data_IF_346432931496
#
_entry.id   IF_346432931496
#
_cell.length_a   1.000
_cell.length_b   1.000
_cell.length_c   1.000
_cell.angle_alpha   90.00
_cell.angle_beta   90.00
_cell.angle_gamma   90.00
#
_symmetry.space_group_name_H-M   'P 1'
#
loop_
_entity.id
_entity.type
_entity.pdbx_description
1 polymer ?
#
# COMPACT_ATOMS: atom_id res chain seq x y z
N UNK A 1 21.05 -4.08 0.55
CA UNK A 1 19.41 -4.47 0.89
C UNK A 1 18.73 -4.24 0.16
N UNK A 2 17.69 -4.67 -1.16
CA UNK A 2 16.66 -4.45 -1.58
C UNK A 2 15.68 -4.35 -1.04
N UNK A 3 14.87 -2.73 -1.03
CA UNK A 3 13.12 -3.03 -0.59
C UNK A 3 12.64 -3.33 -1.84
N UNK A 4 11.11 -4.32 -1.65
CA UNK A 4 10.19 -3.75 -2.44
C UNK A 4 8.72 -3.68 -1.81
N UNK A 5 8.07 -2.44 -2.80
CA UNK A 5 6.64 -2.57 -2.11
C UNK A 5 5.59 -2.33 -3.31
N UNK A 6 4.98 -3.07 -3.44
CA UNK A 6 3.83 -2.48 -4.11
C UNK A 6 2.20 -1.83 -3.58
N UNK A 7 1.92 -0.83 -4.19
CA UNK A 7 0.71 -0.19 -4.07
C UNK A 7 -0.68 -0.29 -4.84
N UNK A 8 -1.32 -1.06 -4.64
CA UNK A 8 -2.68 -0.72 -5.23
C UNK A 8 -3.51 -0.17 -5.79
N UNK A 9 -3.83 0.72 -6.73
CA UNK A 9 -4.18 1.84 -7.19
C UNK A 9 -5.76 1.64 -6.98
N UNK A 10 -6.12 1.40 -6.17
CA UNK A 10 -7.40 1.07 -5.57
C UNK A 10 -8.17 2.19 -4.52
N UNK A 11 -9.54 2.70 -4.89
CA UNK A 11 -9.79 3.65 -3.61
C UNK A 11 -9.18 4.46 -3.61
N UNK A 12 -9.71 5.71 -2.96
CA UNK A 12 -9.55 7.11 -2.32
C UNK A 12 -8.25 6.38 -1.02
N UNK A 13 -7.31 7.11 -0.90
CA UNK A 13 -6.49 6.76 -0.06
C UNK A 13 -7.12 7.86 1.68
N UNK A 14 -7.33 7.22 2.85
CA UNK A 14 -7.82 7.32 3.65
C UNK A 14 -6.49 7.69 4.51
N UNK A 15 -6.92 8.80 5.64
CA UNK A 15 -6.17 9.16 6.93
C UNK A 15 -5.34 7.93 7.56
N UNK A 16 -5.94 6.62 8.05
CA UNK A 16 -5.42 5.71 8.28
C UNK A 16 -4.30 5.02 7.16
N UNK A 17 -4.37 4.97 5.76
CA UNK A 17 -3.53 4.61 5.14
C UNK A 17 -2.66 5.67 4.77
N UNK A 18 -2.77 6.75 4.87
CA UNK A 18 -1.88 7.55 5.04
C UNK A 18 -0.44 7.13 6.49
N UNK A 19 -1.08 7.57 7.56
CA UNK A 19 -0.59 7.49 8.86
C UNK A 19 -0.05 6.11 8.74
N UNK A 20 -0.58 4.73 8.38
CA UNK A 20 -0.21 3.28 8.81
C UNK A 20 0.72 3.35 7.58
N UNK A 21 0.49 3.31 6.73
CA UNK A 21 0.95 3.27 5.42
C UNK A 21 2.37 3.97 4.35
N UNK A 22 1.19 4.40 4.34
CA UNK A 22 2.30 5.94 3.14
C UNK A 22 3.62 6.58 3.94
N UNK A 23 3.48 7.00 5.00
CA UNK A 23 4.76 7.75 5.87
C UNK A 23 5.64 6.21 5.87
N UNK A 24 5.31 4.92 6.22
CA UNK A 24 6.10 3.85 5.79
C UNK A 24 7.26 4.01 5.14
N UNK A 25 6.54 3.89 3.41
CA UNK A 25 7.14 4.16 2.10
C UNK A 25 8.35 5.39 2.29
N UNK A 26 7.55 6.77 2.66
CA UNK A 26 8.59 7.37 2.97
C UNK A 26 9.94 7.59 3.48
N UNK A 27 9.57 6.75 4.72
CA UNK A 27 10.49 6.38 5.70
C UNK A 27 11.52 5.26 5.53
N UNK A 28 10.63 4.67 4.54
CA UNK A 28 11.40 3.35 3.73
C UNK A 28 12.63 3.69 2.60
N UNK A 29 12.29 4.62 2.30
CA UNK A 29 13.51 5.01 1.32
C UNK A 29 15.16 5.22 2.24
N UNK A 30 15.28 5.26 2.81
CA UNK A 30 16.37 5.73 4.20
C UNK A 30 16.96 3.99 4.38
N UNK A 31 16.73 3.33 4.11
CA UNK A 31 16.72 1.66 4.30
C UNK A 31 17.50 0.95 3.94
N UNK A 32 17.74 0.93 2.60
CA UNK A 32 18.11 0.97 1.42
C UNK A 32 17.69 1.05 -0.16
N UNK A 33 17.99 0.29 -0.89
CA UNK A 33 17.66 0.17 -2.41
C UNK A 33 16.05 -0.06 -2.75
N UNK A 34 15.52 0.99 -2.72
CA UNK A 34 13.90 0.97 -2.77
C UNK A 34 13.25 0.89 -3.70
N UNK A 35 12.29 -0.21 -3.88
CA UNK A 35 11.45 0.06 -4.84
C UNK A 35 10.14 0.35 -5.05
N UNK A 36 9.57 0.99 -5.53
CA UNK A 36 7.81 1.32 -4.93
C UNK A 36 6.85 1.14 -6.66
N UNK A 37 6.34 0.47 -6.24
CA UNK A 37 5.55 -0.14 -7.83
C UNK A 37 3.66 0.23 -7.14
N UNK A 38 3.40 0.88 -8.56
CA UNK A 38 2.08 1.00 -8.32
C UNK A 38 1.52 -0.10 -9.20
N UNK A 39 0.79 -1.01 -8.42
CA UNK A 39 0.71 -2.35 -9.06
C UNK A 39 -0.66 -2.12 -9.88
N UNK A 40 -0.75 -1.54 -11.12
CA UNK A 40 -2.19 -1.68 -11.78
C UNK A 40 -2.97 -3.09 -12.27
N UNK A 41 -1.83 -3.89 -12.88
CA UNK A 41 -1.99 -5.17 -13.27
C UNK A 41 -2.48 -6.38 -12.14
N UNK A 42 -2.50 -5.99 -10.52
CA UNK A 42 -3.47 -6.45 -10.10
C UNK A 42 -4.48 -5.98 -10.11
N UNK A 43 -4.86 -4.53 -10.17
CA UNK A 43 -6.30 -4.15 -10.19
C UNK A 43 -7.36 -4.68 -11.15
N UNK A 44 -6.68 -5.04 -12.41
CA UNK A 44 -7.66 -5.51 -13.05
C UNK A 44 -7.78 -7.40 -12.95
N UNK A 45 -7.93 -8.01 -12.03
CA UNK A 45 -8.47 -9.15 -11.30
C UNK A 45 -9.88 -9.16 -11.26
N UNK A 46 -10.42 -8.13 -11.08
CA UNK A 46 -11.63 -7.79 -10.78
C UNK A 46 -12.20 -6.53 -11.35
N UNK A 47 -13.50 -6.62 -11.45
CA UNK A 47 -14.61 -5.81 -12.59
C UNK A 47 -13.91 -4.12 -12.19
N UNK A 48 -13.47 -3.84 -13.34
CA UNK A 48 -12.97 -2.27 -13.25
C UNK A 48 -13.74 -1.65 -14.72
N UNK A 49 -13.42 -0.29 -14.52
CA UNK A 49 -13.73 0.75 -15.79
C UNK A 49 -12.44 1.06 -16.25
N UNK A 50 -11.69 0.96 -17.26
CA UNK A 50 -10.35 1.67 -17.87
C UNK A 50 -10.45 2.99 -17.36
N UNK A 51 -11.16 3.75 -17.36
CA UNK A 51 -11.16 5.33 -16.99
C UNK A 51 -11.00 6.06 -15.96
N UNK A 52 -11.59 5.28 -14.82
CA UNK A 52 -11.25 4.93 -13.41
C UNK A 52 -10.08 4.39 -12.62
N UNK A 53 -9.78 3.26 -13.43
CA UNK A 53 -8.39 2.46 -12.97
C UNK A 53 -7.48 3.66 -13.96
N UNK A 54 -7.19 4.19 -14.63
CA UNK A 54 -6.27 5.48 -15.16
C UNK A 54 -5.78 6.42 -13.77
N UNK A 55 -6.95 7.08 -13.93
CA UNK A 55 -7.46 8.33 -12.74
C UNK A 55 -6.42 7.68 -11.53
N UNK A 56 -7.66 6.25 -10.76
CA UNK A 56 -6.71 6.08 -9.57
C UNK A 56 -5.18 5.97 -9.63
N UNK A 57 -4.47 5.47 -11.02
CA UNK A 57 -3.36 4.93 -11.27
C UNK A 57 -2.20 6.13 -10.94
N UNK A 58 -2.71 7.37 -11.75
CA UNK A 58 -2.32 8.55 -11.40
C UNK A 58 -2.52 9.28 -10.13
N UNK A 59 -3.37 9.31 -9.03
CA UNK A 59 -3.56 9.87 -7.74
C UNK A 59 -3.13 9.00 -6.80
N UNK A 60 -3.11 7.87 -7.05
CA UNK A 60 -2.03 6.94 -6.04
C UNK A 60 -0.71 7.55 -6.72
N UNK A 61 0.19 7.85 -7.49
CA UNK A 61 1.38 8.45 -7.95
C UNK A 61 1.22 9.41 -7.93
N UNK A 62 0.36 10.33 -7.47
CA UNK A 62 0.57 12.02 -7.42
C UNK A 62 0.52 11.87 -5.87
N UNK A 63 -0.72 10.99 -5.16
CA UNK A 63 -0.44 10.98 -3.66
C UNK A 63 0.78 10.49 -2.90
N UNK A 64 1.40 9.49 -3.83
CA UNK A 64 3.09 8.90 -2.97
C UNK A 64 4.14 10.32 -3.29
N UNK A 65 4.29 10.51 -4.38
CA UNK A 65 4.78 11.78 -4.42
C UNK A 65 4.88 13.03 -3.69
N UNK A 66 3.66 13.24 -3.85
CA UNK A 66 3.32 14.25 -2.77
C UNK A 66 3.20 14.29 -0.99
N UNK A 67 3.25 13.16 -0.81
CA UNK A 67 3.59 12.34 0.82
C UNK A 67 5.11 11.87 1.00
N UNK A 68 6.01 12.61 -0.03
CA UNK A 68 7.27 12.70 0.41
C UNK A 68 8.22 11.70 -0.57
N UNK A 69 7.06 11.10 -1.39
CA UNK A 69 8.42 9.78 -2.01
C UNK A 69 9.23 10.35 -3.25
N UNK A 70 10.21 10.08 -2.83
CA UNK A 70 11.20 11.01 -3.77
C UNK A 70 11.68 10.12 -5.24
N UNK A 71 12.08 10.17 -6.25
CA UNK A 71 12.53 9.50 -7.38
C UNK A 71 13.99 10.14 -7.45
N UNK A 72 14.24 10.59 -6.97
CA UNK A 72 15.85 10.48 -6.82
C UNK A 72 16.70 9.58 -5.94
N UNK A 73 15.38 9.41 -4.58
CA UNK A 73 15.83 8.45 -3.94
C UNK A 73 15.51 6.43 -3.70
N UNK A 74 14.23 6.51 -4.52
CA UNK A 74 14.09 5.10 -4.70
C UNK A 74 13.47 5.19 -6.46
N UNK A 75 13.57 3.88 -6.80
CA UNK A 75 12.98 3.39 -8.38
C UNK A 75 11.52 3.26 -7.82
N UNK A 76 10.44 4.19 -9.12
CA UNK A 76 9.01 4.39 -8.32
C UNK A 76 8.69 4.42 -10.08
N UNK A 77 7.54 3.40 -10.23
CA UNK A 77 7.15 3.70 -11.68
C UNK A 77 5.94 2.77 -11.46
N UNK A 78 4.93 2.11 -12.94
CA UNK A 78 3.79 1.65 -13.29
C UNK A 78 4.23 0.49 -13.57
N UNK A 79 3.51 -0.73 -12.87
CA UNK A 79 3.81 -2.18 -12.72
C UNK A 79 3.51 -2.38 -14.74
N UNK A 80 2.58 -2.21 -14.99
CA UNK A 80 2.47 -2.22 -16.63
C UNK A 80 3.62 -1.56 -17.58
N UNK A 81 4.38 -0.75 -16.94
CA UNK A 81 5.39 -0.60 -17.47
C UNK A 81 6.49 -1.61 -17.55
N UNK A 82 6.60 -2.27 -17.12
CA UNK A 82 7.61 -3.42 -17.08
C UNK A 82 7.10 -4.96 -17.59
N UNK A 83 7.23 -5.06 -18.51
CA UNK A 83 7.08 -6.76 -18.74
C UNK A 83 7.20 -7.83 -18.52
N UNK A 84 8.33 -7.64 -18.13
CA UNK A 84 8.88 -8.63 -17.21
C UNK A 84 8.59 -9.25 -16.12
N UNK A 85 7.94 -8.15 -15.42
CA UNK A 85 6.67 -8.87 -14.58
C UNK A 85 6.48 -9.74 -14.95
N UNK A 86 5.24 -10.01 -16.10
CA UNK A 86 4.11 -10.66 -16.50
C UNK A 86 4.93 -11.77 -16.93
N UNK A 87 6.28 -11.79 -17.73
CA UNK A 87 6.89 -13.05 -18.34
C UNK A 87 7.46 -13.43 -17.26
N UNK A 88 7.93 -13.24 -16.03
CA UNK A 88 8.43 -14.06 -14.77
C UNK A 88 7.23 -14.10 -14.10
N UNK A 89 6.72 -13.81 -14.19
CA UNK A 89 4.98 -14.65 -13.71
C UNK A 89 4.29 -15.98 -14.14
N UNK A 90 4.37 -15.66 -15.63
CA UNK A 90 4.27 -17.05 -16.69
C UNK A 90 5.27 -18.13 -16.59
N UNK A 91 6.85 -17.64 -16.34
CA UNK A 91 7.67 -18.80 -16.15
C UNK A 91 7.63 -19.44 -14.36
N UNK A 92 7.60 -18.32 -13.06
CA UNK A 92 7.07 -18.50 -11.45
C UNK A 92 5.62 -19.74 -12.11
N UNK A 93 5.07 -19.58 -12.39
CA UNK A 93 3.68 -20.57 -12.87
C UNK A 93 4.03 -21.63 -12.64
N UNK A 94 5.26 -22.02 -13.54
CA UNK A 94 5.39 -23.88 -14.32
C UNK A 94 5.82 -24.27 -12.80
N UNK A 95 6.38 -23.68 -11.61
CA UNK A 95 6.67 -24.11 -10.32
C UNK A 95 6.03 -23.91 -9.39
N UNK A 96 5.14 -23.36 -9.33
CA UNK A 96 3.96 -23.10 -8.24
C UNK A 96 3.07 -24.07 -8.27
N UNK A 97 2.52 -24.70 -7.18
CA UNK A 97 1.75 -25.32 -6.78
C UNK A 97 0.35 -25.12 -6.72
N UNK A 98 -0.60 -25.95 -7.89
CA UNK A 98 -2.07 -25.43 -7.73
C UNK A 98 -2.57 -25.49 -6.47
N UNK A 99 -2.32 -26.75 -5.61
CA UNK A 99 -2.99 -26.83 -4.01
C UNK A 99 -2.19 -25.33 -3.42
N UNK A 100 -1.11 -24.59 -3.41
CA UNK A 100 -0.20 -23.47 -2.91
C UNK A 100 -1.92 -22.25 -3.06
N UNK A 101 -1.80 -22.14 -4.27
CA UNK A 101 -2.88 -20.84 -4.75
C UNK A 101 -4.19 -21.42 -4.27
N UNK A 102 -4.64 -22.67 -4.18
CA UNK A 102 -6.20 -22.98 -3.40
C UNK A 102 -6.23 -22.93 -2.14
N UNK A 103 -5.28 -22.77 -1.44
CA UNK A 103 -5.10 -22.49 0.00
C UNK A 103 -4.71 -21.44 0.41
N UNK A 104 -5.11 -19.80 -0.61
CA UNK A 104 -5.16 -18.64 -0.10
C UNK A 104 -6.37 -17.96 0.15
N UNK A 105 -6.14 -17.19 1.78
CA UNK A 105 -7.19 -16.84 2.11
C UNK A 105 -7.81 -16.00 1.37
N UNK A 106 -7.47 -15.19 0.84
CA UNK A 106 -7.38 -14.32 0.18
C UNK A 106 -8.60 -14.23 -1.17
N UNK A 107 -8.27 -15.59 -1.51
CA UNK A 107 -8.37 -16.29 -3.12
C UNK A 107 -10.24 -16.22 -2.42
N UNK A 108 -10.35 -17.54 -1.26
CA UNK A 108 -11.36 -17.02 -1.28
C UNK A 108 -12.55 -16.43 -1.10
N UNK A 109 -11.96 -15.29 -0.05
CA UNK A 109 -12.52 -14.10 0.30
C UNK A 109 -13.36 -13.69 -0.92
N UNK A 110 -12.48 -12.89 -1.62
CA UNK A 110 -12.83 -12.02 -2.84
C UNK A 110 -13.52 -12.92 -3.79
N UNK A 111 -13.34 -14.37 -4.25
CA UNK A 111 -14.10 -15.17 -4.63
C UNK A 111 -15.43 -15.57 -4.50
N UNK A 112 -15.93 -15.35 -2.96
CA UNK A 112 -17.04 -14.79 -2.38
C UNK A 112 -17.89 -13.82 -3.07
N UNK A 113 -17.29 -12.59 -3.06
CA UNK A 113 -17.73 -11.27 -3.37
C UNK A 113 -18.01 -11.48 -4.79
N UNK A 114 -17.22 -12.09 -5.77
CA UNK A 114 -17.34 -12.00 -7.02
C UNK A 114 -18.99 -12.67 -6.94
N UNK A 115 -19.66 -12.68 -7.94
CA UNK A 115 -21.09 -13.47 -8.00
C UNK A 115 -21.31 -13.31 -10.06
N UNK A 116 -20.76 -12.58 -10.78
CA UNK A 116 -20.51 -12.46 -12.15
C UNK A 116 -19.77 -13.70 -12.87
N UNK A 117 -18.18 -13.18 -12.28
CA UNK A 117 -17.19 -14.03 -12.68
C UNK A 117 -15.81 -14.20 -11.75
N UNK A 118 -15.35 -15.23 -11.66
CA UNK A 118 -14.78 -15.51 -11.02
C UNK A 118 -13.21 -15.59 -11.79
N UNK A 119 -12.32 -14.36 -12.17
CA UNK A 119 -11.55 -14.82 -13.06
C UNK A 119 -10.30 -15.76 -12.96
N UNK A 120 -9.37 -16.25 -14.05
CA UNK A 120 -8.38 -16.79 -13.38
C UNK A 120 -7.32 -16.28 -13.12
N UNK A 121 -7.17 -14.42 -13.27
CA UNK A 121 -6.03 -13.51 -12.81
C UNK A 121 -6.45 -13.66 -10.89
N UNK A 122 -7.60 -14.09 -11.02
CA UNK A 122 -8.05 -13.79 -9.23
C UNK A 122 -7.45 -14.44 -8.76
N UNK A 123 -7.19 -15.90 -9.21
CA UNK A 123 -6.59 -17.11 -8.41
C UNK A 123 -5.06 -17.23 -8.82
N UNK A 124 -4.71 -16.69 -9.83
CA UNK A 124 -2.91 -16.65 -10.40
C UNK A 124 -2.13 -15.53 -9.70
N UNK A 125 -3.16 -14.37 -9.16
CA UNK A 125 -2.54 -13.05 -9.04
C UNK A 125 -1.20 -13.21 -7.88
N UNK A 126 -1.49 -14.32 -6.95
CA UNK A 126 -0.03 -14.42 -5.88
C UNK A 126 1.13 -14.70 -7.11
N UNK A 127 1.06 -15.24 -7.56
CA UNK A 127 2.45 -15.57 -8.75
C UNK A 127 2.75 -14.26 -8.94
N UNK A 128 2.01 -13.06 -9.91
CA UNK A 128 2.28 -12.28 -10.15
C UNK A 128 3.20 -11.23 -8.97
N UNK A 129 2.27 -11.65 -7.95
CA UNK A 129 3.10 -10.88 -6.77
C UNK A 129 4.31 -11.18 -6.26
N UNK A 130 4.69 -12.65 -6.36
CA UNK A 130 5.81 -13.20 -6.64
C UNK A 130 6.78 -12.68 -7.70
N UNK A 131 6.77 -12.55 -8.69
CA UNK A 131 7.19 -12.49 -9.83
C UNK A 131 7.52 -10.75 -9.76
N UNK A 132 6.65 -9.89 -9.17
CA UNK A 132 7.28 -8.15 -8.83
C UNK A 132 7.74 -8.08 -7.53
N UNK A 133 8.18 -9.00 -6.78
CA UNK A 133 9.20 -9.10 -5.65
C UNK A 133 10.36 -9.44 -6.12
N UNK A 134 9.97 -10.85 -6.71
CA UNK A 134 11.40 -11.84 -6.87
C UNK A 134 12.78 -10.88 -8.52
N UNK A 135 11.62 -10.31 -9.39
CA UNK A 135 12.16 -9.38 -10.34
C UNK A 135 13.57 -8.79 -10.25
N UNK A 136 13.40 -8.06 -8.65
CA UNK A 136 14.26 -7.19 -8.46
C UNK A 136 15.19 -7.79 -6.94
N UNK A 137 15.16 -9.12 -7.19
CA UNK A 137 16.13 -10.01 -5.87
C UNK A 137 15.84 -9.12 -4.68
N UNK A 138 14.73 -8.82 -4.44
CA UNK A 138 14.51 -7.76 -3.42
C UNK A 138 14.80 -8.93 -1.93
N UNK A 139 14.97 -8.32 -0.82
CA UNK A 139 15.40 -9.17 0.33
C UNK A 139 14.06 -9.00 1.22
N UNK A 140 13.91 -7.61 1.53
CA UNK A 140 12.86 -6.78 2.12
C UNK A 140 11.52 -6.53 1.52
N UNK A 141 9.95 -6.90 2.24
CA UNK A 141 9.24 -6.63 1.88
C UNK A 141 8.18 -6.22 2.88
N UNK A 142 8.00 -5.20 2.58
CA UNK A 142 7.21 -4.18 3.80
C UNK A 142 5.21 -4.61 3.48
N UNK A 143 4.75 -5.31 4.33
CA UNK A 143 3.44 -5.76 4.01
C UNK A 143 2.83 -5.59 5.77
N UNK A 144 1.08 -5.81 5.68
CA UNK A 144 0.49 -5.73 6.65
C UNK A 144 0.51 -7.68 6.65
N UNK A 145 0.17 -8.05 8.08
CA UNK A 145 -0.23 -8.79 8.60
C UNK A 145 -1.13 -10.06 7.74
N UNK A 146 -2.27 -9.06 6.64
CA UNK A 146 -2.96 -9.43 5.92
C UNK A 146 -1.77 -10.44 4.56
N UNK A 147 -0.88 -9.63 4.59
CA UNK A 147 -0.27 -10.46 2.90
C UNK A 147 0.94 -11.21 3.55
N UNK A 148 0.84 -11.46 4.58
CA UNK A 148 2.25 -12.28 5.60
C UNK A 148 2.24 -14.07 4.31
N UNK A 149 0.84 -14.36 4.12
CA UNK A 149 0.37 -15.77 3.53
C UNK A 149 1.25 -15.39 1.58
N UNK A 150 0.53 -14.37 1.50
CA UNK A 150 1.59 -14.08 -0.10
C UNK A 150 2.80 -14.13 0.03
N UNK A 151 3.89 -13.71 1.28
CA UNK A 151 5.00 -13.31 0.97
C UNK A 151 5.61 -15.03 1.21
N UNK A 152 4.50 -15.97 2.20
CA UNK A 152 5.53 -17.17 2.77
C UNK A 152 5.06 -18.21 1.03
N UNK A 153 3.99 -17.55 0.11
CA UNK A 153 4.16 -18.39 -1.26
C UNK A 153 5.69 -17.82 -2.13
N UNK A 154 5.46 -16.41 -2.06
CA UNK A 154 6.59 -15.98 -2.42
C UNK A 154 8.35 -16.95 -2.32
N UNK A 155 8.33 -17.19 -1.10
CA UNK A 155 9.69 -17.74 -0.48
C UNK A 155 9.29 -19.24 -1.26
N UNK A 156 8.40 -20.07 -0.71
CA UNK A 156 8.24 -21.36 -1.14
C UNK A 156 8.29 -21.34 -2.52
N UNK A 157 7.79 -20.37 -3.82
CA UNK A 157 8.06 -20.15 -5.24
C UNK A 157 9.23 -20.09 -5.03
N UNK A 158 10.27 -19.42 -4.86
CA UNK A 158 11.80 -19.27 -4.82
C UNK A 158 12.49 -20.35 -4.51
N UNK A 159 12.36 -20.67 -2.83
CA UNK A 159 12.91 -21.89 -2.87
C UNK A 159 12.77 -23.39 -4.02
N UNK A 160 11.84 -23.06 -4.03
CA UNK A 160 11.33 -24.49 -5.48
C UNK A 160 12.09 -24.36 -6.81
N UNK A 161 12.12 -22.66 -6.84
CA UNK A 161 12.91 -22.53 -7.88
C UNK A 161 14.31 -23.00 -7.94
N UNK A 162 14.62 -22.75 -7.07
CA UNK A 162 15.89 -22.67 -6.76
C UNK A 162 16.56 -24.49 -6.40
N UNK A 163 16.35 -24.72 -5.54
CA UNK A 163 16.22 -26.46 -5.69
C UNK A 163 15.71 -26.89 -7.03
N UNK A 164 15.42 -26.62 -7.89
CA UNK A 164 15.23 -27.65 -9.44
C UNK A 164 16.06 -26.94 -10.32
N UNK A 165 16.41 -25.84 -10.20
CA UNK A 165 17.51 -25.17 -11.64
C UNK A 165 18.48 -24.64 -11.00
N UNK A 166 18.59 -24.47 -9.48
CA UNK A 166 20.04 -24.14 -9.09
C UNK A 166 19.39 -22.17 -8.43
N UNK A 167 20.88 -22.22 -7.61
CA UNK A 167 20.86 -20.63 -6.95
C UNK A 167 20.60 -19.65 -7.97
N UNK A 168 19.69 -19.14 -7.99
CA UNK A 168 19.24 -17.78 -8.98
C UNK A 168 18.40 -16.80 -8.28
N UNK A 169 16.92 -16.91 -7.60
CA UNK A 169 16.32 -16.55 -7.11
C UNK A 169 16.60 -16.03 -5.37
N UNK A 170 16.37 -14.79 -5.34
CA UNK A 170 16.58 -14.61 -3.12
C UNK A 170 15.38 -14.47 -3.08
N UNK A 171 15.42 -15.54 -1.75
CA UNK A 171 14.16 -15.81 -1.02
C UNK A 171 13.96 -14.42 -0.16
N UNK A 172 13.20 -13.74 -0.48
CA UNK A 172 12.69 -12.78 0.22
C UNK A 172 11.74 -12.66 1.90
N UNK A 173 12.17 -11.53 2.75
CA UNK A 173 11.48 -11.77 3.99
C UNK A 173 10.33 -10.80 3.98
N UNK A 174 9.34 -10.98 5.24
CA UNK A 174 8.49 -10.22 5.30
C UNK A 174 8.83 -9.48 6.31
N UNK A 175 8.56 -7.99 6.27
CA UNK A 175 8.58 -7.25 7.08
C UNK A 175 7.42 -6.59 7.42
N UNK A 176 6.80 -7.04 8.47
CA UNK A 176 5.53 -6.49 9.27
C UNK A 176 6.12 -5.03 9.85
N UNK A 177 5.38 -3.48 9.66
CA UNK A 177 5.62 -3.23 10.01
C UNK A 177 5.06 -2.56 11.57
N UNK A 178 6.27 -2.41 13.03
CA UNK A 178 5.21 -2.24 13.95
C UNK A 178 4.00 -1.08 13.81
N UNK A 179 3.14 -1.57 14.12
CA UNK A 179 1.47 -0.87 13.71
C UNK A 179 1.53 0.56 14.61
N UNK A 180 1.69 1.60 13.34
CA UNK A 180 1.08 2.78 13.89
C UNK A 180 0.05 2.53 14.70
N UNK A 181 -0.60 3.69 15.05
CA UNK A 181 -2.01 4.12 15.73
C UNK A 181 -3.02 3.46 14.59
N UNK A 182 -3.99 2.54 14.96
CA UNK A 182 -4.81 1.81 14.52
C UNK A 182 -6.24 2.99 14.51
N UNK A 183 -6.68 3.75 13.02
CA UNK A 183 -7.38 4.64 12.79
C UNK A 183 -8.50 4.17 12.41
N UNK A 184 -9.51 4.44 13.52
CA UNK A 184 -10.49 3.62 13.53
C UNK A 184 -12.07 4.66 12.82
N UNK A 185 -12.90 4.47 11.92
CA UNK A 185 -14.08 4.84 11.39
C UNK A 185 -14.50 6.28 12.61
N UNK A 186 -14.50 7.33 12.09
CA UNK A 186 -15.14 8.13 12.66
C UNK A 186 -16.61 7.94 13.38
N UNK A 187 -17.81 7.51 12.63
CA UNK A 187 -18.96 7.35 13.03
C UNK A 187 -19.47 5.48 13.78
N UNK A 188 -17.94 4.77 13.48
CA UNK A 188 -18.20 3.56 13.93
C UNK A 188 -16.87 2.91 14.43
N UNK A 189 -16.51 4.03 15.56
CA UNK A 189 -14.96 3.80 16.13
C UNK A 189 -14.42 1.96 16.82
N UNK A 190 -15.58 1.05 17.01
CA UNK A 190 -15.22 0.04 16.89
C UNK A 190 -14.63 -0.76 15.53
N UNK A 191 -14.73 -0.23 14.27
CA UNK A 191 -14.31 -0.75 13.55
C UNK A 191 -13.25 -0.29 12.75
N UNK A 192 -12.10 -0.37 11.73
CA UNK A 192 -11.39 0.32 10.99
C UNK A 192 -11.39 1.06 10.06
N UNK A 193 -11.07 1.93 9.78
CA UNK A 193 -10.96 3.54 8.92
C UNK A 193 -11.26 2.81 7.49
N UNK A 194 -11.86 2.54 6.44
CA UNK A 194 -11.95 1.40 5.01
C UNK A 194 -12.68 2.30 4.27
N UNK A 195 -11.93 2.23 3.14
CA UNK A 195 -12.44 2.71 2.04
C UNK A 195 -13.95 1.87 1.16
N UNK A 196 -13.84 0.60 1.64
CA UNK A 196 -14.80 0.10 1.03
C UNK A 196 -15.99 -0.55 2.36
N UNK A 197 -16.02 -0.46 3.25
CA UNK A 197 -16.68 -0.66 4.14
C UNK A 197 -17.19 0.19 5.41
N UNK A 198 -16.56 1.69 5.34
CA UNK A 198 -16.83 2.37 6.02
C UNK A 198 -17.67 3.51 5.55
N UNK A 199 -18.90 4.66 6.20
CA UNK A 199 -19.46 5.27 5.95
C UNK A 199 -17.93 6.48 5.31
N UNK A 200 -18.89 7.34 4.34
CA UNK A 200 -18.59 8.69 3.73
C UNK A 200 -18.14 9.84 4.88
N UNK A 201 -19.21 9.69 6.22
CA UNK A 201 -18.42 10.67 6.98
C UNK A 201 -18.13 10.43 8.13
N UNK A 202 -17.77 8.67 8.24
CA UNK A 202 -16.51 8.38 9.50
C UNK A 202 -15.15 8.03 8.64
N UNK A 203 -14.93 7.96 7.21
CA UNK A 203 -13.99 7.86 6.79
C UNK A 203 -13.23 9.55 6.19
N UNK A 204 -11.86 9.73 6.67
CA UNK A 204 -11.71 10.89 6.09
C UNK A 204 -10.60 10.49 5.33
N UNK A 205 -10.58 11.46 3.84
CA UNK A 205 -9.26 10.92 3.08
C UNK A 205 -8.45 12.15 2.88
N UNK A 206 -7.67 11.51 2.48
CA UNK A 206 -6.02 11.98 2.49
C UNK A 206 -6.63 13.72 1.47
N UNK A 207 -6.73 13.59 0.56
CA UNK A 207 -7.43 14.90 -0.37
C UNK A 207 -8.64 15.51 -0.36
N UNK A 208 -9.34 15.14 1.00
CA UNK A 208 -10.46 15.96 1.64
C UNK A 208 -10.22 17.56 1.57
N UNK A 209 -11.36 18.38 1.41
CA UNK A 209 -11.20 19.73 1.63
C UNK A 209 -11.45 20.04 3.25
N UNK A 210 -10.32 20.88 3.42
CA UNK A 210 -10.94 21.86 5.00
C UNK A 210 -11.86 21.43 5.21
N UNK A 211 -13.06 21.65 5.21
CA UNK A 211 -14.59 22.11 5.58
C UNK A 211 -14.93 20.74 5.83
N UNK A 212 -14.85 19.75 4.69
CA UNK A 212 -15.35 18.33 4.87
C UNK A 212 -14.61 17.64 6.03
N UNK A 213 -13.25 17.60 6.51
CA UNK A 213 -12.42 17.22 7.04
C UNK A 213 -13.21 18.05 8.74
N UNK A 214 -13.46 19.26 9.01
CA UNK A 214 -13.75 19.74 9.84
C UNK A 214 -15.34 19.41 10.43
N UNK A 215 -15.99 19.21 9.03
CA UNK A 215 -17.65 18.52 9.00
C UNK A 215 -17.16 17.03 9.88
N UNK A 216 -16.72 16.28 9.58
CA UNK A 216 -16.48 14.67 9.74
C UNK A 216 -15.82 14.46 11.00
N UNK A 217 -14.98 15.48 11.74
CA UNK A 217 -14.95 15.37 13.10
C UNK A 217 -15.27 15.97 14.03
N UNK A 218 -16.05 16.94 13.82
CA UNK A 218 -17.55 17.36 14.82
C UNK A 218 -18.41 16.74 14.75
N UNK A 219 -18.91 15.63 13.71
CA UNK A 219 -19.54 14.93 14.03
C UNK A 219 -19.20 13.74 14.26
N UNK A 220 -17.86 12.95 14.95
CA UNK A 220 -17.90 12.13 14.66
C UNK A 220 -18.31 11.38 16.15
N UNK A 221 -18.60 10.24 16.18
CA UNK A 221 -19.21 9.36 17.77
C UNK A 221 -18.40 9.55 18.82
N UNK A 222 -18.86 10.02 19.91
CA UNK A 222 -17.93 9.55 21.10
C UNK A 222 -19.39 9.04 22.46
N UNK A 223 -18.80 9.07 23.01
CA UNK A 223 -19.38 8.71 24.49
C UNK A 223 -19.90 9.77 25.16
N UNK A 224 -21.21 9.65 25.85
CA UNK A 224 -22.12 10.43 26.47
C UNK A 224 -21.41 11.00 27.88
N UNK A 225 -20.27 11.06 27.94
CA UNK A 225 -19.31 11.32 28.96
C UNK A 225 -18.42 13.25 28.54
N UNK A 226 -17.70 13.70 29.45
CA UNK A 226 -17.39 14.73 29.08
C UNK A 226 -15.34 14.68 29.46
N UNK A 227 -14.71 13.80 29.77
CA UNK A 227 -13.79 13.18 30.05
C UNK A 227 -12.55 13.18 28.72
N UNK A 228 -11.53 13.42 28.51
CA UNK A 228 -10.86 13.19 27.02
C UNK A 228 -9.82 11.96 27.94
N UNK A 229 -10.13 10.95 27.79
CA UNK A 229 -9.25 9.88 28.24
C UNK A 229 -9.62 8.68 27.47
N UNK A 230 -8.69 7.55 27.43
CA UNK A 230 -8.84 6.39 26.91
C UNK A 230 -9.73 5.51 27.46
N UNK A 231 -10.52 4.82 27.33
CA UNK A 231 -10.86 3.76 27.92
C UNK A 231 -11.73 2.56 27.51
N UNK A 232 -12.45 1.97 28.01
CA UNK A 232 -12.96 0.65 27.52
C UNK A 232 -14.43 1.03 26.69
N UNK A 233 -15.26 2.09 27.49
CA UNK A 233 -16.15 2.14 26.71
C UNK A 233 -16.14 4.04 25.63
N UNK A 234 -14.67 3.95 25.71
CA UNK A 234 -14.27 5.56 25.20
C UNK A 234 -13.88 5.35 23.88
N UNK A 235 -14.12 4.36 23.13
CA UNK A 235 -13.48 4.17 21.45
C UNK A 235 -13.58 5.30 20.53
N UNK A 236 -14.53 6.13 20.81
CA UNK A 236 -14.49 7.08 20.06
C UNK A 236 -13.30 8.24 20.18
N UNK A 237 -13.62 8.88 21.72
CA UNK A 237 -12.64 9.59 22.08
C UNK A 237 -11.13 8.93 22.29
N UNK A 238 -11.15 7.51 22.26
CA UNK A 238 -9.38 6.93 22.36
C UNK A 238 -9.01 7.38 20.63
N UNK A 239 -10.13 6.50 19.56
CA UNK A 239 -9.36 7.16 18.30
C UNK A 239 -9.20 8.31 17.77
N UNK A 240 -9.96 9.53 18.52
CA UNK A 240 -9.69 10.86 17.95
C UNK A 240 -7.81 11.09 18.93
N UNK A 241 -7.76 10.44 20.20
CA UNK A 241 -6.84 10.78 20.84
C UNK A 241 -5.33 10.32 19.69
N UNK A 242 -5.84 9.15 19.53
CA UNK A 242 -5.02 8.50 18.69
C UNK A 242 -4.49 9.08 17.43
N UNK A 243 -5.50 9.41 16.57
CA UNK A 243 -5.23 10.24 15.48
C UNK A 243 -4.52 11.69 16.05
N UNK A 244 -4.69 12.13 17.13
CA UNK A 244 -4.08 13.80 17.35
C UNK A 244 -2.53 13.41 17.68
N UNK A 245 -2.47 12.15 18.79
CA UNK A 245 -0.94 11.81 18.50
C UNK A 245 -0.21 11.62 17.46
N UNK A 246 -0.79 10.71 16.52
CA UNK A 246 0.08 10.15 15.41
C UNK A 246 0.39 11.36 14.69
N UNK A 247 -0.76 12.14 14.28
CA UNK A 247 -0.39 13.78 13.50
C UNK A 247 0.27 14.64 14.29
N UNK A 248 0.41 14.98 15.36
CA UNK A 248 1.60 15.43 16.45
C UNK A 248 2.94 14.85 16.43
N UNK A 249 2.76 13.10 16.50
CA UNK A 249 4.10 12.71 16.41
C UNK A 249 4.40 12.57 18.05
N UNK A 250 3.30 12.57 18.95
CA UNK A 250 3.60 12.93 20.52
C UNK A 250 2.91 11.44 21.13
N UNK A 251 2.95 11.23 22.50
CA UNK A 251 2.22 9.81 23.07
C UNK A 251 1.14 9.82 23.04
N UNK A 252 0.20 9.44 23.18
CA UNK A 252 -1.53 9.66 23.62
C UNK A 252 -1.46 10.15 24.69
N UNK A 253 -0.79 9.76 25.76
CA UNK A 253 -0.85 10.29 27.31
C UNK A 253 -0.74 11.72 27.08
N UNK A 254 0.14 12.40 26.52
CA UNK A 254 0.39 13.52 26.42
C UNK A 254 -1.12 14.36 26.23
N UNK A 255 -1.40 14.05 24.91
CA UNK A 255 -2.69 14.31 24.09
C UNK A 255 -3.85 14.38 25.40
N UNK A 256 -4.11 13.22 26.47
CA UNK A 256 -4.70 13.27 27.51
C UNK A 256 -4.71 14.61 28.45
N UNK A 257 -3.21 14.75 28.98
CA UNK A 257 -3.13 15.62 29.93
C UNK A 257 -2.94 17.06 29.18
N UNK A 258 -2.85 17.38 28.12
CA UNK A 258 -2.95 18.78 27.64
C UNK A 258 -4.18 19.32 27.54
N UNK A 259 -5.53 17.90 26.75
CA UNK A 259 -7.07 18.32 27.09
C UNK A 259 -7.91 18.20 27.70
N UNK A 260 -7.40 17.38 29.24
CA UNK A 260 -7.87 16.69 30.55
C UNK A 260 -9.16 18.07 30.94
N UNK A 261 -8.98 19.24 30.71
CA UNK A 261 -10.34 20.31 31.26
C UNK A 261 -10.83 20.80 29.97
N UNK A 262 -10.58 20.50 28.42
CA UNK A 262 -11.56 20.33 27.81
C UNK A 262 -12.46 20.05 27.58
N UNK A 263 -13.49 20.50 26.84
CA UNK A 263 -14.68 19.64 26.76
C UNK A 263 -14.72 19.10 25.02
N UNK A 264 -15.72 17.98 24.80
CA UNK A 264 -15.17 16.75 23.25
C UNK A 264 -15.50 18.11 22.16
N UNK A 265 -16.36 19.22 22.21
CA UNK A 265 -16.43 20.10 20.85
C UNK A 265 -15.25 20.68 20.91
N UNK A 266 -14.27 21.04 21.90
CA UNK A 266 -13.18 22.02 21.26
C UNK A 266 -12.07 20.65 21.09
N UNK A 267 -12.08 19.53 21.96
CA UNK A 267 -11.16 18.21 21.75
C UNK A 267 -11.53 18.42 20.24
N UNK A 268 -12.32 18.15 19.57
CA UNK A 268 -13.20 17.61 18.02
C UNK A 268 -12.35 18.72 17.12
N UNK A 269 -12.80 19.81 17.34
CA UNK A 269 -12.07 20.95 16.38
C UNK A 269 -10.97 21.08 16.64
N UNK A 270 -9.64 21.27 17.89
CA UNK A 270 -8.40 21.26 17.73
C UNK A 270 -8.11 19.54 16.79
N UNK A 271 -8.54 18.45 17.02
CA UNK A 271 -8.72 17.22 15.85
C UNK A 271 -8.25 17.64 14.61
N UNK A 272 -9.56 18.08 14.63
CA UNK A 272 -9.32 18.64 12.91
C UNK A 272 -9.04 19.53 12.73
N UNK A 273 -8.59 20.69 13.06
CA UNK A 273 -7.36 21.64 12.90
C UNK A 273 -5.93 20.75 12.53
N UNK A 274 -5.80 20.21 13.50
CA UNK A 274 -4.33 19.36 13.01
C UNK A 274 -4.58 18.06 12.30
N UNK A 275 -5.45 17.84 11.87
CA UNK A 275 -5.19 16.62 10.63
C UNK A 275 -5.48 18.08 9.27
N UNK A 276 -6.13 19.21 9.53
CA UNK A 276 -6.17 19.73 8.24
C UNK A 276 -4.88 20.23 7.65
N UNK A 277 -4.01 20.84 8.98
CA UNK A 277 -2.69 21.01 8.74
C UNK A 277 -1.56 20.32 8.27
N UNK A 278 -1.74 19.12 9.01
CA UNK A 278 -1.30 17.48 8.38
C UNK A 278 -1.33 17.22 6.81
N UNK A 279 -2.37 17.13 6.54
CA UNK A 279 -2.22 17.13 4.89
C UNK A 279 -2.77 18.19 4.20
N UNK A 280 -2.89 19.59 4.23
CA UNK A 280 -2.37 20.64 3.20
C UNK A 280 -1.08 20.63 2.62
N UNK A 281 -0.30 20.62 2.99
CA UNK A 281 1.15 19.97 2.38
C UNK A 281 1.25 18.88 1.34
N UNK A 282 0.18 17.83 1.50
CA UNK A 282 0.52 16.59 0.36
C UNK A 282 -0.66 16.71 -0.32
N UNK A 283 -1.85 17.91 0.39
CA UNK A 283 -3.22 18.43 -1.02
C UNK A 283 -2.20 19.02 -2.00
N UNK A 284 -1.82 20.23 -1.20
CA UNK A 284 -1.30 20.98 -2.36
C UNK A 284 -0.36 20.54 -2.98
N UNK A 285 0.44 19.74 -2.85
CA UNK A 285 1.47 18.70 -3.97
C UNK A 285 0.81 17.96 -4.26
N UNK A 286 0.05 17.53 -4.47
CA UNK A 286 -0.81 16.23 -5.22
C UNK A 286 -1.20 17.12 -5.95
N UNK A 287 -2.08 18.71 -6.09
CA UNK A 287 -2.76 18.85 -6.69
C UNK A 287 -1.62 19.67 -8.15
N UNK A 288 -0.50 20.63 -7.18
CA UNK A 288 0.22 20.72 -8.04
C UNK A 288 0.74 19.38 -9.55
N UNK A 289 1.00 17.96 -8.74
CA UNK A 289 1.58 17.20 -9.10
C UNK A 289 0.34 16.84 -10.54
N UNK A 290 -0.88 16.92 -10.42
CA UNK A 290 -1.91 16.41 -10.84
C UNK A 290 -2.27 17.65 -11.86
N UNK A 291 -1.64 18.70 -11.92
CA UNK A 291 -1.51 19.71 -12.78
C UNK A 291 -0.63 19.39 -14.03
N UNK A 292 0.58 18.91 -13.92
CA UNK A 292 1.70 18.47 -14.52
C UNK A 292 1.39 16.88 -15.21
N UNK A 293 0.41 16.68 -15.45
CA UNK A 293 0.54 14.73 -16.05
C UNK A 293 1.57 14.66 -16.67
N UNK A 294 2.11 15.29 -17.82
CA UNK A 294 3.39 14.69 -18.47
C UNK A 294 4.50 14.83 -17.63
N UNK A 295 4.75 15.74 -16.24
CA UNK A 295 5.80 15.63 -15.42
C UNK A 295 5.80 14.32 -14.74
N UNK A 296 4.05 13.76 -14.24
CA UNK A 296 4.58 12.61 -13.47
C UNK A 296 4.26 11.67 -14.82
N UNK A 297 3.59 11.56 -16.14
CA UNK A 297 4.41 10.09 -16.85
C UNK A 297 5.73 10.52 -16.82
N UNK A 298 6.64 11.27 -17.23
CA UNK A 298 8.12 11.20 -17.15
C UNK A 298 8.67 10.36 -15.87
N UNK A 299 7.98 10.93 -14.57
CA UNK A 299 8.74 10.36 -13.64
C UNK A 299 8.42 8.63 -13.32
N UNK A 300 7.43 8.24 -13.73
CA UNK A 300 6.98 6.81 -13.80
C UNK A 300 8.01 6.20 -15.33
N UNK A 301 7.96 6.69 -16.41
CA UNK A 301 8.60 6.48 -17.21
C UNK A 301 10.22 6.32 -17.08
N UNK A 302 10.78 7.29 -16.34
CA UNK A 302 12.60 6.94 -15.80
C UNK A 302 11.96 5.86 -14.55
N UNK A 303 11.45 5.76 -13.90
CA UNK A 303 11.29 4.76 -12.73
C UNK A 303 11.33 3.39 -13.40
N UNK A 304 10.39 3.28 -14.52
CA UNK A 304 10.34 1.65 -15.36
C UNK A 304 11.19 1.58 -15.96
N UNK A 305 12.31 2.52 -16.66
CA UNK A 305 13.39 2.13 -17.53
C UNK A 305 14.62 1.85 -16.49
N UNK A 306 14.43 2.29 -14.92
CA UNK A 306 15.64 1.58 -14.11
C UNK A 306 14.96 0.64 -13.64
N UNK A 307 13.96 -0.01 -13.15
CA UNK A 307 13.46 -0.88 -12.78
C UNK A 307 13.46 -2.15 -13.76
N UNK A 308 13.50 -2.13 -15.04
CA UNK A 308 13.23 -3.05 -16.48
C UNK A 308 14.86 -3.26 -16.23
N UNK A 309 15.51 -2.48 -16.21
CA UNK A 309 17.10 -2.89 -16.33
C UNK A 309 17.30 -3.88 -15.38
N UNK A 310 16.80 -3.76 -13.91
CA UNK A 310 16.96 -4.79 -12.74
C UNK A 310 16.55 -6.08 -13.28
N UNK A 311 14.98 -5.98 -13.30
CA UNK A 311 14.18 -6.96 -14.09
C UNK A 311 14.50 -8.31 -15.39
N UNK A 312 14.53 -7.53 -16.20
CA UNK A 312 15.54 -8.09 -17.05
C UNK A 312 16.43 -8.92 -17.53
N UNK A 313 17.48 -8.50 -15.86
CA UNK A 313 18.91 -9.22 -15.73
C UNK A 313 18.32 -10.37 -15.08
N UNK A 314 17.10 -10.22 -13.89
CA UNK A 314 16.35 -11.27 -13.30
C UNK A 314 16.00 -12.85 -13.95
N UNK A 315 15.08 -11.47 -15.27
CA UNK A 315 14.18 -12.71 -15.96
C UNK A 315 15.35 -13.56 -17.12
N UNK A 316 16.45 -13.28 -17.33
CA UNK A 316 17.68 -13.36 -17.92
C UNK A 316 18.21 -14.60 -17.32
N UNK A 317 18.32 -14.63 -16.03
CA UNK A 317 19.29 -15.45 -15.55
C UNK A 317 18.01 -16.36 -15.38
N UNK A 318 16.96 -16.51 -14.83
CA UNK A 318 15.38 -17.27 -14.75
C UNK A 318 15.34 -18.01 -15.62
N UNK A 319 15.36 -17.75 -17.11
CA UNK A 319 15.40 -18.18 -18.83
C UNK A 319 16.29 -19.05 -18.75
N UNK A 320 17.45 -18.85 -18.29
CA UNK A 320 18.76 -19.06 -18.46
C UNK A 320 18.80 -20.83 -18.02
N UNK A 321 18.63 -20.43 -16.57
CA UNK A 321 18.03 -21.87 -15.26
C UNK A 321 17.30 -22.86 -16.11
N UNK A 322 16.24 -22.32 -16.67
CA UNK A 322 15.30 -22.95 -16.69
C UNK A 322 15.44 -23.51 -18.28
N UNK A 323 16.44 -23.15 -18.86
CA UNK A 323 16.44 -23.89 -20.38
C UNK A 323 15.61 -23.27 -21.96
N UNK A 324 14.93 -21.77 -21.16
CA UNK A 324 14.46 -20.98 -22.28
C UNK A 324 14.34 -19.90 -22.93
N UNK A 325 14.32 -19.68 -23.99
CA UNK A 325 15.30 -19.03 -25.14
C UNK A 325 16.80 -19.02 -25.31
N UNK A 326 17.55 -18.04 -25.85
CA UNK A 326 18.88 -17.98 -26.56
C UNK A 326 19.88 -18.13 -24.85
N UNK A 327 20.74 -19.11 -25.06
CA UNK A 327 21.71 -19.09 -24.24
C UNK A 327 22.97 -17.89 -24.08
N UNK A 328 23.20 -17.80 -22.79
CA UNK A 328 24.20 -16.57 -22.82
C UNK A 328 25.27 -17.05 -23.12
N UNK A 329 26.01 -16.37 -23.56
CA UNK A 329 27.86 -16.45 -23.76
C UNK A 329 28.27 -16.44 -21.72
N UNK A 330 28.82 -17.79 -21.76
CA UNK A 330 29.59 -17.88 -20.84
C UNK A 330 30.55 -16.62 -20.30
N UNK A 331 30.43 -15.60 -19.54
CA UNK A 331 31.35 -14.78 -19.42
C UNK A 331 32.95 -15.25 -18.81
#
# INVERSE_FOLDING_TARGET
>A
MRIFSGIQPTGRKHLGNYIGAITQYVAGQDRGEAIYCVVDLHAITVAYEPGALRESVYDTAATLLAAGLDPGRCIFFRQSDVPEHTELCWLLSSVTAFGDLNRMHQFKEKSGAQRDLVSAGLFTYPVLMAADVLAYSAHDVPVGEDQRQHVELMRDVAERFNARFGETLVVPEARIPQVGARIMDLQAPERKMSTTGGSAQGTVYVLDEPAAIVKKFRSAVTDSGSEIARGPDKAGIGNLIDILASVRGVGPEQVEREFRASGYGAFKQAVADAVVDYLAPVRERHNAIRADEAGLERTLADGADKARAIASDTLLDVRQAMGVGPVRPRR
#
